data_IF_061575188254
#
_entry.id   IF_061575188254
#
_cell.length_a   1.000
_cell.length_b   1.000
_cell.length_c   1.000
_cell.angle_alpha   90.00
_cell.angle_beta   90.00
_cell.angle_gamma   90.00
#
_symmetry.space_group_name_H-M   'P 1'
#
loop_
_entity.id
_entity.type
_entity.pdbx_description
1 polymer ?
#
# COMPACT_ATOMS: atom_id res chain seq x y z
N UNK A 1 -66.59 -48.18 30.02
CA UNK A 1 -66.33 -48.22 31.71
C UNK A 1 -64.81 -47.93 31.84
N UNK A 2 -64.61 -46.59 32.91
CA UNK A 2 -63.46 -46.15 32.86
C UNK A 2 -62.41 -47.41 33.09
N UNK A 3 -60.72 -47.17 32.85
CA UNK A 3 -59.86 -46.36 33.54
C UNK A 3 -59.01 -45.97 33.06
N UNK A 4 -58.67 -44.69 33.90
CA UNK A 4 -56.88 -44.15 33.78
C UNK A 4 -56.78 -44.73 35.24
N UNK A 5 -55.16 -44.47 35.45
CA UNK A 5 -54.24 -44.02 35.76
C UNK A 5 -53.22 -44.42 35.76
N UNK A 6 -52.00 -43.47 35.37
CA UNK A 6 -51.04 -43.13 35.86
C UNK A 6 -49.23 -43.58 36.10
N UNK A 7 -48.58 -42.66 35.49
CA UNK A 7 -47.12 -43.30 35.27
C UNK A 7 -46.35 -43.59 36.26
N UNK A 8 -44.81 -44.15 36.08
CA UNK A 8 -43.91 -43.64 36.87
C UNK A 8 -42.74 -43.53 35.31
N UNK A 9 -41.93 -42.18 35.79
CA UNK A 9 -40.90 -41.72 34.75
C UNK A 9 -40.10 -43.39 34.48
N UNK A 10 -39.14 -42.65 32.83
CA UNK A 10 -38.22 -43.46 32.76
C UNK A 10 -36.77 -42.50 33.24
N UNK A 11 -35.84 -42.95 33.68
CA UNK A 11 -34.78 -42.45 33.90
C UNK A 11 -34.07 -42.03 32.21
N UNK A 12 -33.29 -41.00 32.78
CA UNK A 12 -32.31 -40.14 31.80
C UNK A 12 -31.02 -40.98 32.28
N UNK A 13 -30.32 -41.66 31.53
CA UNK A 13 -28.72 -42.20 31.56
C UNK A 13 -28.61 -40.64 31.31
N UNK A 14 -26.85 -40.09 32.18
CA UNK A 14 -25.75 -39.64 31.56
C UNK A 14 -25.23 -39.97 31.03
N UNK A 15 -24.76 -39.90 29.39
CA UNK A 15 -24.05 -39.55 28.48
C UNK A 15 -23.01 -38.41 28.68
N UNK A 16 -21.92 -38.22 29.17
CA UNK A 16 -21.33 -37.69 29.93
C UNK A 16 -19.79 -37.51 28.62
N UNK A 17 -19.81 -37.21 27.23
CA UNK A 17 -19.12 -36.84 26.45
C UNK A 17 -18.10 -35.96 26.96
N UNK A 18 -16.99 -36.71 27.47
CA UNK A 18 -15.82 -35.29 27.58
C UNK A 18 -15.08 -35.41 26.47
N UNK A 19 -15.56 -34.14 26.03
CA UNK A 19 -14.39 -33.41 25.22
C UNK A 19 -13.18 -33.06 25.03
N UNK A 20 -11.59 -33.65 25.07
CA UNK A 20 -10.94 -33.43 25.28
C UNK A 20 -10.60 -32.25 24.19
N UNK A 21 -10.86 -31.30 24.65
CA UNK A 21 -10.23 -30.21 24.00
C UNK A 21 -8.62 -29.73 24.17
N UNK A 22 -8.22 -29.96 23.50
CA UNK A 22 -6.34 -29.45 23.26
C UNK A 22 -6.56 -28.19 23.52
N UNK A 23 -5.59 -27.42 24.58
CA UNK A 23 -5.56 -25.84 25.01
C UNK A 23 -4.98 -25.13 23.67
N UNK A 24 -5.64 -24.42 22.97
CA UNK A 24 -5.23 -23.65 22.39
C UNK A 24 -4.42 -22.46 22.62
N UNK A 25 -3.01 -22.80 22.26
CA UNK A 25 -2.13 -22.27 22.59
C UNK A 25 -1.72 -20.81 22.29
N UNK A 26 -2.37 -19.81 23.07
CA UNK A 26 -2.28 -18.14 22.60
C UNK A 26 -1.24 -18.02 21.45
N UNK A 27 -1.47 -17.33 20.80
CA UNK A 27 0.00 -16.97 19.77
C UNK A 27 0.63 -15.76 20.77
N UNK A 28 1.98 -16.10 20.45
CA UNK A 28 2.46 -15.21 21.95
C UNK A 28 2.70 -13.75 21.35
N UNK A 29 2.61 -13.08 22.64
CA UNK A 29 2.36 -11.51 22.36
C UNK A 29 3.70 -10.94 21.77
N UNK A 30 3.97 -11.41 21.02
CA UNK A 30 4.78 -10.50 20.66
C UNK A 30 4.65 -8.48 21.10
N UNK A 31 5.79 -8.68 22.41
CA UNK A 31 5.47 -7.41 22.47
C UNK A 31 6.32 -6.21 21.28
N UNK A 32 5.36 -5.28 20.72
CA UNK A 32 5.80 -4.69 19.90
C UNK A 32 6.89 -3.68 20.37
N UNK A 33 7.73 -4.15 20.51
CA UNK A 33 9.38 -3.19 20.54
C UNK A 33 8.92 -1.94 19.77
N UNK A 34 8.68 -0.64 20.29
CA UNK A 34 8.51 0.61 19.37
C UNK A 34 9.86 0.64 18.85
N UNK A 35 10.08 0.92 17.58
CA UNK A 35 11.37 1.23 16.40
C UNK A 35 11.45 2.61 17.06
N UNK A 36 13.01 2.35 17.81
CA UNK A 36 13.46 3.61 18.22
C UNK A 36 14.35 4.34 17.16
N UNK A 37 14.09 4.00 15.59
CA UNK A 37 14.82 4.89 15.05
C UNK A 37 13.39 6.00 14.58
N UNK A 38 14.24 7.54 14.28
CA UNK A 38 14.02 8.54 13.94
C UNK A 38 14.31 8.97 12.64
N UNK A 39 13.67 9.30 11.53
CA UNK A 39 13.56 9.70 10.57
C UNK A 39 15.02 11.26 10.45
N UNK A 40 16.10 11.03 9.81
CA UNK A 40 16.61 12.04 10.46
C UNK A 40 16.21 13.15 9.13
N UNK A 41 16.18 14.65 10.10
CA UNK A 41 15.79 15.71 9.78
C UNK A 41 16.84 16.31 8.91
N UNK A 42 18.05 16.41 9.05
CA UNK A 42 18.78 16.67 7.47
C UNK A 42 18.06 16.34 6.17
N UNK A 43 17.74 14.94 6.14
CA UNK A 43 17.24 14.54 4.93
C UNK A 43 15.77 14.42 4.53
N UNK A 44 14.93 13.99 5.95
CA UNK A 44 13.27 14.12 6.04
C UNK A 44 12.71 15.14 6.32
N UNK A 45 12.39 16.40 5.55
CA UNK A 45 12.06 17.59 5.98
C UNK A 45 11.25 18.22 4.88
N UNK A 46 10.81 19.46 4.74
CA UNK A 46 10.12 20.22 4.07
C UNK A 46 10.61 19.87 2.12
N UNK A 47 11.65 20.69 2.37
CA UNK A 47 12.47 20.74 1.16
C UNK A 47 12.22 19.17 -0.24
N UNK A 48 12.77 18.24 1.09
CA UNK A 48 12.40 16.87 0.52
C UNK A 48 11.14 16.55 -0.14
N UNK A 49 9.90 16.61 0.93
CA UNK A 49 8.41 16.58 0.63
C UNK A 49 7.80 17.23 -0.80
N UNK A 50 8.28 18.60 -1.04
CA UNK A 50 8.42 19.75 -1.69
C UNK A 50 8.61 19.07 -3.58
N UNK A 51 9.94 18.77 -3.40
CA UNK A 51 10.81 17.83 -4.79
C UNK A 51 9.90 16.56 -5.06
N UNK A 52 9.34 16.25 -3.88
CA UNK A 52 8.75 14.83 -4.27
C UNK A 52 7.41 15.34 -4.69
N UNK A 53 6.51 16.16 -4.42
CA UNK A 53 5.23 16.81 -5.15
C UNK A 53 5.66 17.38 -6.34
N UNK A 54 7.18 18.40 -6.84
CA UNK A 54 6.72 19.02 -7.81
C UNK A 54 7.48 18.37 -8.94
N UNK A 55 8.37 17.12 -8.78
CA UNK A 55 8.81 16.00 -9.41
C UNK A 55 7.52 15.34 -10.15
N UNK A 56 6.54 15.00 -9.33
CA UNK A 56 5.55 13.40 -9.73
C UNK A 56 4.44 14.05 -10.04
N UNK A 57 4.16 15.11 -10.12
CA UNK A 57 2.81 15.94 -10.24
C UNK A 57 3.16 17.10 -11.00
N UNK A 58 4.37 17.50 -11.57
CA UNK A 58 4.53 18.51 -12.93
C UNK A 58 3.83 18.08 -13.77
N UNK A 59 2.82 19.11 -14.20
CA UNK A 59 1.91 19.45 -14.78
C UNK A 59 0.62 19.06 -14.70
N UNK A 60 0.07 18.99 -13.36
CA UNK A 60 -0.77 18.17 -12.81
C UNK A 60 -1.32 18.93 -11.85
N UNK A 61 -2.47 20.05 -12.18
CA UNK A 61 -2.85 20.95 -10.99
C UNK A 61 -4.21 20.17 -10.75
N UNK A 62 -4.02 21.03 -8.89
CA UNK A 62 -4.70 20.35 -7.77
C UNK A 62 -6.14 20.45 -8.09
N UNK A 63 -6.63 21.66 -8.66
CA UNK A 63 -8.05 21.96 -9.27
C UNK A 63 -8.38 20.75 -10.32
N UNK A 64 -7.59 20.19 -11.23
CA UNK A 64 -7.99 19.37 -12.62
C UNK A 64 -8.64 17.49 -11.79
N UNK A 65 -10.17 18.11 -11.81
CA UNK A 65 -10.59 16.46 -11.49
C UNK A 65 -9.88 15.25 -12.25
N UNK A 66 -9.48 15.28 -13.60
CA UNK A 66 -9.22 14.12 -14.33
C UNK A 66 -7.55 13.72 -14.34
N UNK A 67 -7.03 12.83 -14.84
CA UNK A 67 -5.42 12.77 -15.24
C UNK A 67 -4.79 13.24 -16.27
N UNK A 68 -4.36 14.24 -16.99
CA UNK A 68 -3.50 14.49 -18.26
C UNK A 68 -2.68 13.54 -19.00
N UNK A 69 -3.11 12.56 -20.18
CA UNK A 69 -2.34 11.90 -20.75
C UNK A 69 -0.33 12.47 -20.68
N UNK A 70 -0.31 13.14 -20.32
CA UNK A 70 1.25 13.40 -20.24
C UNK A 70 1.94 12.96 -18.95
N UNK A 71 1.18 13.55 -18.18
CA UNK A 71 1.23 12.81 -16.36
C UNK A 71 1.10 11.45 -16.46
N UNK A 72 -0.42 10.98 -16.95
CA UNK A 72 -0.40 9.36 -17.31
C UNK A 72 0.78 8.54 -17.77
N UNK A 73 1.41 8.70 -18.62
CA UNK A 73 2.63 8.21 -19.70
C UNK A 73 3.74 8.62 -19.00
N UNK A 74 4.35 9.48 -17.91
CA UNK A 74 5.19 9.80 -16.85
C UNK A 74 5.06 8.93 -15.81
N UNK A 75 4.17 8.47 -15.48
CA UNK A 75 3.32 7.52 -14.26
C UNK A 75 3.55 6.42 -14.50
N UNK A 76 3.34 5.38 -15.91
CA UNK A 76 2.93 4.30 -16.12
C UNK A 76 3.74 4.05 -16.98
N UNK A 77 3.70 4.79 -18.73
CA UNK A 77 4.04 4.39 -20.02
C UNK A 77 5.39 4.89 -20.30
N UNK A 78 6.34 5.18 -19.42
CA UNK A 78 7.50 5.58 -19.56
C UNK A 78 8.40 4.17 -20.08
N UNK A 79 9.13 4.51 -21.32
CA UNK A 79 10.09 3.34 -21.62
C UNK A 79 11.24 3.49 -22.20
N UNK A 80 12.73 2.78 -22.44
CA UNK A 80 13.84 3.48 -22.78
C UNK A 80 14.14 4.60 -22.50
N UNK A 81 14.70 5.70 -23.17
CA UNK A 81 15.49 6.67 -22.81
C UNK A 81 14.93 7.97 -22.56
N UNK A 82 13.32 7.51 -22.38
CA UNK A 82 12.26 8.43 -21.76
C UNK A 82 12.10 8.17 -19.87
N UNK A 83 12.01 6.63 -19.47
CA UNK A 83 12.39 6.12 -18.32
C UNK A 83 13.37 6.45 -17.96
N UNK A 84 14.62 6.01 -18.53
CA UNK A 84 15.93 5.79 -17.96
C UNK A 84 16.42 7.60 -17.38
N UNK A 85 15.64 8.66 -18.74
CA UNK A 85 15.77 9.88 -17.91
C UNK A 85 15.36 10.45 -16.54
N UNK A 86 13.68 9.27 -16.75
CA UNK A 86 13.05 10.12 -15.76
C UNK A 86 13.60 9.50 -14.56
N UNK A 87 13.93 8.14 -14.25
CA UNK A 87 14.75 7.75 -13.31
C UNK A 87 15.73 7.95 -12.78
N UNK A 88 16.71 8.88 -13.69
CA UNK A 88 17.62 9.47 -13.13
C UNK A 88 17.47 10.49 -12.44
N UNK A 89 16.39 11.53 -13.07
CA UNK A 89 15.84 13.00 -12.17
C UNK A 89 15.23 11.90 -10.79
N UNK A 90 14.77 10.99 -10.30
CA UNK A 90 14.38 10.90 -9.43
C UNK A 90 15.69 9.67 -8.39
N UNK A 91 16.26 9.69 -8.87
CA UNK A 91 17.43 8.95 -8.83
C UNK A 91 18.68 10.26 -8.00
N UNK A 92 18.69 11.30 -8.62
CA UNK A 92 19.36 12.45 -8.15
C UNK A 92 18.92 13.26 -7.09
N UNK A 93 17.70 12.90 -7.10
CA UNK A 93 16.63 13.70 -6.01
C UNK A 93 16.01 13.14 -4.50
N UNK A 94 16.32 11.89 -4.88
CA UNK A 94 15.89 10.77 -3.79
C UNK A 94 17.06 9.65 -3.28
N UNK A 95 18.24 9.62 -3.66
CA UNK A 95 18.70 8.27 -3.65
C UNK A 95 19.47 8.43 -1.75
N UNK A 96 19.63 9.86 -1.66
CA UNK A 96 20.04 9.59 -0.12
C UNK A 96 18.79 9.63 0.92
N UNK A 97 17.86 10.21 0.98
CA UNK A 97 16.27 9.65 1.49
C UNK A 97 15.87 8.26 1.38
N UNK A 98 15.82 7.39 0.07
CA UNK A 98 15.70 5.93 0.62
C UNK A 98 17.37 5.81 1.01
N UNK A 99 18.42 5.64 0.93
CA UNK A 99 19.64 5.10 2.02
C UNK A 99 19.24 5.52 3.02
N UNK A 100 18.72 6.25 3.48
CA UNK A 100 18.74 6.75 5.27
C UNK A 100 17.67 6.05 5.40
N UNK A 101 16.88 5.25 5.29
CA UNK A 101 15.86 4.29 5.04
C UNK A 101 16.18 2.95 4.76
N UNK A 102 17.01 2.60 4.52
CA UNK A 102 17.55 1.34 3.62
C UNK A 102 17.27 0.34 4.55
N UNK A 103 17.20 -1.02 3.95
CA UNK A 103 17.28 -2.40 5.01
C UNK A 103 18.48 -2.33 5.87
N UNK A 104 19.24 -2.00 5.43
CA UNK A 104 21.10 -1.49 6.46
C UNK A 104 20.98 -0.96 7.32
N UNK A 105 20.33 0.53 7.36
CA UNK A 105 20.31 1.52 7.99
C UNK A 105 18.66 1.62 9.11
N UNK A 106 17.86 0.84 8.55
CA UNK A 106 16.34 0.76 9.04
C UNK A 106 16.36 -0.83 8.81
N UNK A 107 16.39 -1.71 9.69
CA UNK A 107 16.23 -2.96 9.01
C UNK A 107 14.88 -3.89 9.51
N UNK A 108 14.32 -2.78 10.50
CA UNK A 108 12.81 -3.39 10.82
C UNK A 108 11.97 -2.60 10.23
N UNK A 109 11.62 -2.80 9.01
CA UNK A 109 10.67 -1.98 8.22
C UNK A 109 9.69 -1.54 8.98
N UNK A 110 8.41 -0.46 9.54
CA UNK A 110 7.59 0.28 9.70
C UNK A 110 6.92 1.57 9.56
N UNK A 111 5.89 1.88 9.53
CA UNK A 111 5.39 2.81 9.36
C UNK A 111 5.08 4.09 10.21
N UNK A 112 5.76 3.68 12.05
CA UNK A 112 5.75 4.18 13.15
C UNK A 112 6.74 5.68 12.50
N UNK A 113 8.07 5.39 12.42
CA UNK A 113 9.05 6.94 12.11
C UNK A 113 8.19 8.11 11.29
N UNK A 114 7.30 7.41 10.46
CA UNK A 114 6.58 8.14 9.19
C UNK A 114 5.18 8.75 9.78
N UNK A 115 4.56 8.00 10.44
CA UNK A 115 3.90 8.63 11.48
C UNK A 115 3.88 9.60 12.77
N UNK A 116 5.06 9.12 12.97
CA UNK A 116 5.49 10.38 14.10
C UNK A 116 6.01 11.45 13.35
N UNK A 117 6.61 11.50 12.03
CA UNK A 117 6.35 12.57 11.30
C UNK A 117 4.83 13.56 11.12
N UNK A 118 4.65 12.89 10.66
CA UNK A 118 2.84 13.31 10.96
C UNK A 118 2.80 14.34 11.80
N UNK A 119 2.51 13.33 12.97
CA UNK A 119 2.55 13.73 14.44
C UNK A 119 3.27 14.90 14.95
N UNK A 120 4.18 15.29 14.68
CA UNK A 120 5.49 15.86 14.91
C UNK A 120 4.78 17.88 14.27
N UNK A 121 4.26 17.33 12.93
CA UNK A 121 3.86 18.13 12.31
C UNK A 121 2.54 19.00 12.34
N UNK A 122 1.87 18.12 13.07
CA UNK A 122 0.56 18.34 13.58
C UNK A 122 0.73 19.10 15.10
N UNK A 123 1.86 18.52 15.75
CA UNK A 123 1.70 18.97 17.25
C UNK A 123 3.13 20.26 17.07
N UNK A 124 3.76 19.99 16.20
CA UNK A 124 4.62 21.71 16.12
C UNK A 124 3.96 22.65 16.10
N UNK A 125 2.40 22.93 16.04
CA UNK A 125 2.02 23.76 15.84
C UNK A 125 0.73 24.31 17.00
N UNK A 126 1.10 24.16 18.33
CA UNK A 126 -0.34 24.59 19.15
C UNK A 126 -0.39 25.83 19.30
N UNK A 127 -0.02 26.98 18.11
CA UNK A 127 -0.62 28.36 18.20
C UNK A 127 -1.46 28.97 17.17
N UNK A 128 -3.05 29.35 17.77
CA UNK A 128 -3.66 29.67 16.67
C UNK A 128 -4.41 28.71 15.74
N UNK A 129 -5.54 28.67 15.53
CA UNK A 129 -6.65 27.88 14.92
C UNK A 129 -6.06 27.63 13.38
N UNK A 130 -5.72 29.08 12.55
CA UNK A 130 -5.45 29.53 11.34
C UNK A 130 -4.09 28.86 11.15
N UNK A 131 -2.99 28.86 12.08
CA UNK A 131 -2.08 28.05 11.95
C UNK A 131 -1.83 26.43 12.05
N UNK A 132 -2.77 26.01 12.78
CA UNK A 132 -3.30 24.72 12.88
C UNK A 132 -4.11 23.81 11.74
N UNK A 133 -5.07 24.80 11.28
CA UNK A 133 -5.43 24.71 9.61
C UNK A 133 -4.88 24.21 8.70
N UNK A 134 -3.39 25.08 8.82
CA UNK A 134 -2.10 25.34 7.67
C UNK A 134 -1.05 23.91 8.53
N UNK A 135 -1.37 23.64 9.96
CA UNK A 135 -0.44 22.31 9.99
C UNK A 135 -1.17 20.84 9.65
N UNK A 136 -2.42 21.01 9.52
CA UNK A 136 -2.99 19.68 8.79
C UNK A 136 -2.77 19.71 7.26
N UNK A 137 -3.16 20.85 6.63
CA UNK A 137 -2.60 20.35 5.18
C UNK A 137 -1.34 20.67 4.67
N UNK A 138 -0.33 21.03 5.73
CA UNK A 138 1.55 20.51 5.35
C UNK A 138 1.69 18.83 5.84
N UNK A 139 0.52 18.51 6.89
CA UNK A 139 1.01 16.91 7.22
C UNK A 139 0.23 16.12 5.94
N UNK A 140 -0.76 16.46 5.69
CA UNK A 140 -1.70 16.04 4.74
C UNK A 140 -0.38 15.96 3.54
N UNK A 141 0.54 17.00 2.97
CA UNK A 141 0.64 17.21 1.97
C UNK A 141 1.83 16.51 2.16
N UNK A 142 2.35 16.08 3.36
CA UNK A 142 3.86 15.45 3.87
C UNK A 142 3.43 13.90 3.67
N UNK A 143 2.08 13.05 4.09
CA UNK A 143 2.03 12.18 4.10
C UNK A 143 2.01 11.45 2.42
N UNK A 144 1.51 12.23 1.51
CA UNK A 144 1.32 12.23 0.12
C UNK A 144 2.61 12.01 -0.36
N UNK A 145 3.35 12.75 -0.30
CA UNK A 145 4.79 12.89 -0.43
C UNK A 145 5.40 11.36 -0.01
N UNK A 146 5.50 11.13 1.36
CA UNK A 146 6.13 10.09 1.87
C UNK A 146 5.40 8.56 1.13
N UNK A 147 4.38 8.86 0.57
CA UNK A 147 3.82 7.57 0.09
C UNK A 147 4.11 7.46 -1.73
N UNK A 148 4.48 8.82 -2.19
CA UNK A 148 5.08 8.64 -3.17
C UNK A 148 6.52 8.22 -3.26
N UNK A 149 7.35 9.15 -2.55
CA UNK A 149 8.74 8.76 -1.85
C UNK A 149 8.56 7.08 -2.00
N UNK A 150 8.38 6.32 -0.81
CA UNK A 150 8.24 4.86 -0.54
C UNK A 150 7.76 4.30 -1.79
N UNK A 151 6.78 4.47 -2.36
CA UNK A 151 5.67 2.91 -2.99
C UNK A 151 6.72 3.35 -4.74
N UNK A 152 6.36 4.91 -5.09
CA UNK A 152 7.09 4.83 -6.16
C UNK A 152 8.41 5.52 -6.88
N UNK A 153 8.89 6.36 -6.14
CA UNK A 153 10.41 6.65 -6.22
C UNK A 153 10.91 5.36 -6.08
N UNK A 154 11.19 4.46 -4.90
CA UNK A 154 11.34 3.28 -4.83
C UNK A 154 11.98 2.62 -6.39
N UNK A 155 10.41 2.36 -7.16
CA UNK A 155 10.42 1.45 -8.32
C UNK A 155 11.31 1.90 -9.14
N UNK A 156 11.30 3.42 -9.20
CA UNK A 156 11.95 3.82 -10.15
C UNK A 156 13.84 3.79 -9.97
N UNK A 157 13.93 3.85 -8.89
CA UNK A 157 15.26 4.09 -8.27
C UNK A 157 15.50 2.75 -8.33
N UNK A 158 14.84 1.65 -8.10
CA UNK A 158 15.74 0.51 -8.08
C UNK A 158 14.88 -1.09 -9.16
N UNK A 159 15.14 -0.79 -10.55
CA UNK A 159 14.93 -1.85 -11.34
C UNK A 159 15.43 -2.57 -11.38
N UNK A 160 17.05 -2.82 -10.86
CA UNK A 160 17.45 -4.13 -11.10
C UNK A 160 16.72 -5.56 -9.98
N UNK A 161 16.97 -6.93 -10.54
CA UNK A 161 16.48 -7.54 -9.32
C UNK A 161 17.03 -7.78 -7.92
N UNK A 162 18.11 -7.16 -8.35
CA UNK A 162 19.09 -6.90 -6.57
C UNK A 162 18.08 -5.73 -5.83
N UNK A 163 17.56 -4.37 -6.66
CA UNK A 163 16.92 -3.39 -6.11
C UNK A 163 15.66 -3.33 -5.54
N UNK A 164 14.86 -3.96 -6.44
CA UNK A 164 13.86 -4.58 -6.00
C UNK A 164 13.42 -5.54 -4.69
N UNK A 165 14.59 -6.52 -4.96
CA UNK A 165 14.13 -6.96 -3.29
C UNK A 165 13.95 -5.72 -2.18
N UNK A 166 14.84 -4.66 -2.17
CA UNK A 166 14.87 -3.80 -1.41
C UNK A 166 13.21 -2.84 -1.23
N UNK A 167 13.01 -2.94 -2.55
CA UNK A 167 11.37 -1.92 -2.55
C UNK A 167 10.04 -3.23 -2.34
N UNK A 168 10.53 -4.58 -3.01
CA UNK A 168 9.22 -5.23 -2.54
C UNK A 168 8.85 -6.01 -0.73
N UNK A 169 10.51 -5.90 -0.14
CA UNK A 169 10.33 -6.69 0.91
C UNK A 169 10.65 -5.50 2.34
N UNK A 170 10.97 -4.18 1.91
CA UNK A 170 10.90 -3.40 2.81
C UNK A 170 9.88 -1.83 2.29
N UNK A 171 10.41 -1.22 1.57
CA UNK A 171 9.96 -0.02 1.14
C UNK A 171 8.14 -0.45 0.59
N UNK A 172 7.72 -1.41 0.42
CA UNK A 172 6.48 -1.55 0.03
C UNK A 172 5.95 -2.07 1.33
N UNK A 173 6.38 -2.55 2.12
CA UNK A 173 6.17 -3.31 3.73
C UNK A 173 6.12 -1.63 4.85
N UNK A 174 6.86 -0.61 4.65
CA UNK A 174 6.72 0.96 5.05
C UNK A 174 5.71 1.65 4.40
N UNK A 175 5.29 1.52 3.54
CA UNK A 175 4.01 1.76 2.33
C UNK A 175 2.82 1.35 2.62
N UNK A 176 2.93 0.17 2.59
CA UNK A 176 1.51 -0.52 2.93
C UNK A 176 1.12 0.04 4.43
N UNK A 177 2.23 0.21 5.66
CA UNK A 177 1.58 0.09 6.88
C UNK A 177 1.41 1.68 7.02
N UNK A 178 2.27 2.28 6.48
CA UNK A 178 2.24 3.72 6.31
C UNK A 178 0.31 4.72 5.81
N UNK A 179 -0.16 3.74 4.60
CA UNK A 179 -1.36 3.65 4.11
C UNK A 179 -2.47 3.15 5.16
N UNK A 180 -2.21 2.08 6.01
CA UNK A 180 -2.78 1.59 6.54
C UNK A 180 -3.52 2.55 7.94
N UNK A 181 -2.43 2.97 8.29
CA UNK A 181 -2.94 4.19 9.26
C UNK A 181 -3.47 5.14 8.94
N UNK A 182 -2.99 6.04 7.86
CA UNK A 182 -3.81 6.99 7.66
C UNK A 182 -5.02 6.85 7.16
N UNK A 183 -5.42 5.62 6.30
CA UNK A 183 -6.35 5.85 5.61
C UNK A 183 -7.58 4.83 6.91
N UNK A 184 -7.07 4.61 8.31
CA UNK A 184 -7.91 4.33 9.20
C UNK A 184 -8.63 5.00 9.60
N UNK A 185 -9.73 4.75 10.60
CA UNK A 185 -11.04 5.79 11.15
C UNK A 185 -10.72 6.79 12.01
N UNK A 186 -9.02 6.55 12.85
CA UNK A 186 -8.79 7.06 13.87
C UNK A 186 -7.32 7.97 13.38
N UNK A 187 -7.14 7.60 12.22
CA UNK A 187 -6.15 8.78 11.30
C UNK A 187 -6.47 10.25 12.03
N UNK A 188 -5.41 11.09 12.40
CA UNK A 188 -5.48 12.48 13.01
C UNK A 188 -6.08 13.18 11.90
N UNK A 189 -5.89 12.89 10.48
CA UNK A 189 -5.98 13.52 9.01
C UNK A 189 -7.09 12.93 8.51
N UNK A 190 -8.24 12.14 9.42
CA UNK A 190 -9.05 11.82 8.38
C UNK A 190 -8.89 11.22 7.51
N UNK A 191 -10.28 10.76 6.65
CA UNK A 191 -9.81 9.98 5.32
C UNK A 191 -8.93 10.38 4.11
N UNK A 192 -7.69 10.38 4.29
CA UNK A 192 -6.46 11.00 3.32
C UNK A 192 -6.93 11.27 1.98
N UNK A 193 -7.46 10.58 1.90
CA UNK A 193 -7.77 10.24 0.05
C UNK A 193 -8.81 11.06 -0.10
N UNK A 194 -9.92 11.62 0.88
CA UNK A 194 -11.20 12.61 0.78
C UNK A 194 -10.55 13.60 1.39
N UNK A 195 -8.94 13.62 1.26
CA UNK A 195 -8.67 15.16 1.95
C UNK A 195 -9.36 16.24 1.50
N UNK A 196 -9.81 17.61 1.77
CA UNK A 196 -10.01 18.69 1.19
C UNK A 196 -9.97 19.12 0.19
N UNK A 197 -7.99 19.13 -0.07
CA UNK A 197 -7.28 19.60 -0.87
C UNK A 197 -7.45 19.12 -2.36
N UNK A 198 -7.57 17.75 -2.03
CA UNK A 198 -7.11 16.86 -3.24
C UNK A 198 -8.92 15.58 -3.67
N UNK A 199 -9.74 15.86 -2.61
CA UNK A 199 -10.66 15.53 -2.55
C UNK A 199 -11.48 14.93 -3.92
N UNK A 200 -11.26 16.05 -5.10
CA UNK A 200 -12.24 16.13 -5.95
C UNK A 200 -11.37 15.61 -7.33
N UNK A 201 -9.77 15.86 -7.17
CA UNK A 201 -8.88 15.29 -7.99
C UNK A 201 -8.59 14.18 -8.25
N UNK A 202 -9.16 12.86 -8.86
CA UNK A 202 -8.50 11.62 -8.54
C UNK A 202 -7.24 11.17 -9.06
N UNK A 203 -6.04 12.32 -9.68
CA UNK A 203 -5.00 12.26 -9.74
C UNK A 203 -3.98 12.31 -9.09
N UNK A 204 -4.91 13.28 -7.51
CA UNK A 204 -4.08 12.85 -6.36
C UNK A 204 -4.55 11.53 -5.41
N UNK A 205 -5.46 11.46 -5.38
CA UNK A 205 -6.20 10.04 -4.32
C UNK A 205 -5.71 8.70 -4.93
N UNK A 206 -5.69 8.79 -6.08
CA UNK A 206 -4.90 6.84 -6.35
C UNK A 206 -3.77 7.35 -5.80
N UNK A 207 -3.46 7.31 -5.01
CA UNK A 207 -1.34 7.63 -4.40
C UNK A 207 -1.99 6.58 -3.36
N UNK A 208 -2.62 7.18 -2.42
CA UNK A 208 -2.99 6.25 -1.38
C UNK A 208 -3.68 4.92 -2.01
N UNK A 209 -3.60 4.50 -2.99
CA UNK A 209 -4.62 2.82 -3.63
C UNK A 209 -3.33 2.03 -3.98
N UNK A 210 -2.24 2.83 -4.49
CA UNK A 210 -1.43 2.04 -5.09
C UNK A 210 -0.62 1.07 -4.25
N UNK A 211 -0.15 1.64 -2.70
CA UNK A 211 0.35 0.51 -1.57
C UNK A 211 -0.68 -0.56 -1.33
N UNK A 212 -1.63 -0.21 -1.26
CA UNK A 212 -2.64 -1.81 -1.36
C UNK A 212 -2.47 -2.55 -2.20
N UNK A 213 -2.60 -2.07 -3.68
CA UNK A 213 -2.30 -2.74 -4.98
C UNK A 213 -1.23 -3.30 -5.06
N UNK A 214 0.15 -3.06 -4.58
CA UNK A 214 1.17 -3.58 -4.29
C UNK A 214 1.52 -4.69 -3.16
N UNK A 215 0.79 -4.67 -2.44
CA UNK A 215 0.69 -5.61 -1.66
C UNK A 215 0.73 -7.19 -1.88
N UNK A 216 1.32 -7.55 -1.07
CA UNK A 216 0.60 -9.36 -1.10
C UNK A 216 -0.19 -9.63 0.18
N UNK A 217 -0.93 -9.07 0.34
CA UNK A 217 -2.11 -8.74 1.21
C UNK A 217 -3.65 -8.89 0.89
N UNK A 218 -3.72 -9.94 1.15
CA UNK A 218 -5.57 -9.82 0.67
C UNK A 218 -6.60 -8.70 0.68
N UNK A 219 -6.50 -8.72 2.33
CA UNK A 219 -7.53 -7.27 2.87
C UNK A 219 -7.34 -6.75 2.52
N UNK A 220 -5.97 -6.05 1.79
CA UNK A 220 -5.55 -4.94 1.16
C UNK A 220 -6.73 -4.67 -0.32
N UNK A 221 -6.04 -5.69 -0.70
CA UNK A 221 -6.97 -5.75 -2.50
C UNK A 221 -8.80 -5.81 -2.02
N UNK A 222 -9.20 -6.20 -0.75
CA UNK A 222 -10.45 -6.01 -0.45
C UNK A 222 -11.00 -4.86 -0.18
N UNK A 223 -10.10 -4.23 0.62
CA UNK A 223 -10.30 -2.91 0.87
C UNK A 223 -10.60 -1.54 -0.60
N UNK A 224 -9.35 -2.21 -1.04
CA UNK A 224 -9.05 -1.73 -2.51
C UNK A 224 -10.48 -1.71 -3.69
N UNK A 225 -10.58 -2.81 -3.96
CA UNK A 225 -12.16 -3.29 -4.47
C UNK A 225 -13.64 -2.55 -3.74
N UNK A 226 -13.77 -2.12 -2.63
CA UNK A 226 -14.75 -1.80 -2.11
C UNK A 226 -14.53 -0.09 -2.23
N UNK A 227 -13.26 0.69 -2.53
CA UNK A 227 -13.08 1.59 -2.39
C UNK A 227 -13.48 2.26 -4.07
N UNK A 228 -12.71 1.44 -4.90
CA UNK A 228 -12.90 1.47 -6.08
C UNK A 228 -14.28 1.29 -6.90
N UNK A 229 -15.05 0.36 -6.13
CA UNK A 229 -16.56 0.21 -6.83
C UNK A 229 -17.72 1.41 -6.06
N UNK A 230 -16.92 2.01 -5.08
CA UNK A 230 -17.72 3.39 -4.53
C UNK A 230 -17.31 4.36 -5.56
N UNK A 231 -16.46 4.35 -5.93
CA UNK A 231 -15.59 5.77 -6.97
C UNK A 231 -16.56 5.66 -7.96
N UNK A 232 -16.59 4.39 -8.73
CA UNK A 232 -17.00 4.11 -9.73
C UNK A 232 -18.62 4.46 -9.86
N UNK A 233 -19.34 4.30 -9.20
CA UNK A 233 -20.92 4.38 -9.08
C UNK A 233 -21.19 5.88 -9.01
N UNK A 234 -20.35 6.52 -7.93
CA UNK A 234 -20.39 8.00 -7.38
C UNK A 234 -19.99 9.37 -8.67
N UNK A 235 -19.16 9.01 -8.97
CA UNK A 235 -18.21 9.31 -10.20
C UNK A 235 -19.27 9.99 -12.04
N UNK A 236 -19.17 10.90 -12.19
CA UNK A 236 -20.03 11.20 -13.29
C UNK A 236 -19.79 12.06 -14.14
N UNK A 237 -18.22 12.70 -14.68
CA UNK A 237 -17.55 13.10 -15.06
C UNK A 237 -16.70 11.88 -15.80
N UNK A 238 -17.08 11.78 -17.11
CA UNK A 238 -16.28 11.06 -18.23
C UNK A 238 -15.19 10.63 -17.92
N UNK A 239 -14.40 11.74 -18.04
CA UNK A 239 -13.06 11.66 -17.97
C UNK A 239 -12.49 11.01 -16.70
N UNK A 240 -12.92 11.24 -15.77
CA UNK A 240 -12.64 10.60 -14.60
C UNK A 240 -12.98 9.13 -14.31
N UNK A 241 -14.05 8.80 -14.61
CA UNK A 241 -15.05 7.40 -14.73
C UNK A 241 -13.95 6.50 -15.54
N UNK A 242 -13.39 7.03 -16.48
CA UNK A 242 -12.12 6.77 -17.67
C UNK A 242 -11.00 6.39 -16.94
N UNK A 243 -10.56 6.76 -15.87
CA UNK A 243 -9.28 6.69 -15.20
C UNK A 243 -9.68 5.80 -14.12
N UNK A 244 -10.80 5.96 -13.21
CA UNK A 244 -11.62 4.89 -12.01
C UNK A 244 -11.65 3.55 -12.37
N UNK A 245 -12.15 3.57 -13.75
CA UNK A 245 -12.36 2.30 -14.51
C UNK A 245 -10.66 1.41 -14.50
N UNK A 246 -10.05 1.83 -15.64
CA UNK A 246 -8.74 1.52 -15.40
C UNK A 246 -7.99 0.97 -14.17
N UNK A 247 -8.22 1.86 -13.24
CA UNK A 247 -7.78 1.42 -11.88
C UNK A 247 -8.87 0.28 -11.48
N UNK A 248 -9.72 0.35 -11.66
CA UNK A 248 -10.85 -1.17 -11.34
C UNK A 248 -10.38 -2.35 -11.85
N UNK A 249 -10.13 -1.96 -13.59
CA UNK A 249 -9.20 -2.93 -13.97
C UNK A 249 -7.77 -3.90 -13.37
N UNK A 250 -6.89 -2.99 -13.70
CA UNK A 250 -5.54 -2.98 -12.66
C UNK A 250 -5.81 -3.58 -11.19
N UNK A 251 -6.71 -3.43 -10.21
CA UNK A 251 -6.84 -3.69 -9.11
C UNK A 251 -7.59 -5.38 -8.89
N UNK A 252 -8.64 -5.64 -10.03
CA UNK A 252 -8.96 -6.75 -10.35
C UNK A 252 -7.65 -8.15 -11.01
N UNK A 253 -7.07 -7.64 -11.85
CA UNK A 253 -5.94 -7.93 -12.12
C UNK A 253 -5.15 -8.70 -11.02
N UNK A 254 -4.33 -7.77 -10.33
CA UNK A 254 -3.94 -7.54 -8.84
C UNK A 254 -4.62 -8.67 -7.89
N UNK A 255 -5.61 -8.68 -8.07
CA UNK A 255 -6.52 -9.31 -6.76
C UNK A 255 -6.31 -10.55 -7.56
N UNK A 256 -6.45 -10.99 -8.66
CA UNK A 256 -7.26 -12.35 -9.30
C UNK A 256 -5.08 -12.92 -8.76
N UNK A 257 -4.48 -12.60 -9.31
CA UNK A 257 -3.13 -13.29 -8.75
C UNK A 257 -3.03 -13.44 -7.46
N UNK A 258 -3.25 -12.44 -5.92
CA UNK A 258 -3.17 -12.43 -5.24
C UNK A 258 -4.17 -13.67 -4.50
N UNK A 259 -5.70 -13.60 -4.86
CA UNK A 259 -6.20 -14.80 -4.83
C UNK A 259 -5.83 -16.26 -4.77
N UNK A 260 -5.42 -16.42 -6.05
CA UNK A 260 -4.81 -17.71 -7.01
C UNK A 260 -3.81 -17.76 -6.31
N UNK A 261 -2.80 -17.08 -5.77
CA UNK A 261 -1.38 -17.68 -5.44
C UNK A 261 -0.52 -17.08 -3.84
N UNK A 262 -1.54 -16.14 -3.33
CA UNK A 262 -1.18 -15.32 -2.04
C UNK A 262 -0.34 -14.85 -1.91
N UNK A 263 0.52 -14.31 -3.14
CA UNK A 263 2.05 -13.51 -3.34
C UNK A 263 1.75 -13.58 -4.89
N UNK A 264 2.84 -12.64 -5.33
CA UNK A 264 3.04 -11.92 -6.78
C UNK A 264 4.52 -13.03 -7.14
N UNK A 265 4.18 -13.99 -8.34
CA UNK A 265 4.97 -14.78 -8.74
C UNK A 265 6.00 -14.24 -9.66
N UNK A 266 5.90 -12.93 -10.00
CA UNK A 266 6.46 -12.48 -10.87
C UNK A 266 7.82 -11.73 -10.22
N UNK A 267 7.84 -12.23 -8.49
CA UNK A 267 8.31 -10.94 -7.67
C UNK A 267 9.46 -12.31 -7.37
N UNK A 268 8.86 -13.53 -7.34
CA UNK A 268 9.88 -14.64 -6.84
C UNK A 268 11.41 -14.12 -6.92
N UNK A 269 11.98 -14.00 -8.00
CA UNK A 269 13.35 -13.96 -8.36
C UNK A 269 14.10 -12.58 -7.60
N UNK A 270 13.23 -11.90 -7.92
CA UNK A 270 13.78 -10.70 -6.83
C UNK A 270 13.94 -10.88 -5.51
N UNK A 271 12.98 -11.46 -4.94
CA UNK A 271 13.04 -12.21 -3.14
C UNK A 271 13.25 -13.18 -2.80
N UNK A 272 14.48 -13.98 -3.50
CA UNK A 272 14.39 -15.35 -3.56
C UNK A 272 13.81 -16.76 -3.30
N UNK A 273 12.76 -16.03 -3.48
CA UNK A 273 11.50 -17.57 -3.52
C UNK A 273 11.58 -18.39 -4.54
N UNK A 274 11.90 -19.93 -4.03
CA UNK A 274 11.44 -20.52 -5.31
C UNK A 274 9.50 -20.74 -5.69
N UNK A 275 9.81 -20.57 -7.39
CA UNK A 275 8.31 -20.23 -7.92
C UNK A 275 7.47 -21.80 -7.68
N UNK A 276 6.43 -22.35 -7.85
CA UNK A 276 5.50 -23.52 -7.56
C UNK A 276 5.38 -24.21 -9.21
N UNK A 277 5.35 -24.89 -9.76
CA UNK A 277 4.84 -25.52 -10.83
C UNK A 277 3.98 -24.69 -11.60
N UNK A 278 2.63 -24.54 -10.96
CA UNK A 278 1.56 -23.63 -11.21
C UNK A 278 1.91 -21.97 -11.96
N UNK A 279 3.18 -21.44 -10.66
CA UNK A 279 3.47 -20.20 -10.83
C UNK A 279 4.52 -20.17 -11.96
N UNK A 280 5.09 -20.90 -12.38
CA UNK A 280 6.30 -21.28 -13.51
C UNK A 280 5.26 -21.45 -14.65
N UNK A 281 4.13 -22.05 -14.71
CA UNK A 281 3.34 -21.96 -16.06
C UNK A 281 2.32 -21.10 -16.05
N UNK A 282 1.88 -20.49 -15.31
CA UNK A 282 1.11 -18.69 -14.89
C UNK A 282 2.37 -18.04 -15.99
N UNK A 283 3.67 -17.66 -15.02
CA UNK A 283 4.65 -17.35 -15.72
C UNK A 283 4.99 -17.37 -17.20
N UNK A 284 5.22 -18.69 -17.70
CA UNK A 284 5.30 -18.93 -19.03
C UNK A 284 3.77 -18.83 -20.09
N UNK A 285 2.86 -18.93 -19.34
CA UNK A 285 1.48 -18.42 -20.46
C UNK A 285 1.45 -17.35 -20.49
N UNK A 286 1.91 -16.29 -20.24
CA UNK A 286 1.83 -14.91 -20.76
C UNK A 286 1.16 -13.95 -19.74
N UNK A 287 0.70 -15.04 -17.75
CA UNK A 287 -0.14 -14.55 -17.26
C UNK A 287 0.53 -12.62 -16.55
N UNK A 288 -0.41 -12.17 -15.80
CA UNK A 288 -0.01 -10.33 -15.41
C UNK A 288 1.12 -10.68 -14.61
N UNK A 289 1.69 -9.52 -14.83
CA UNK A 289 2.76 -8.92 -14.40
C UNK A 289 3.43 -7.70 -14.43
N UNK A 290 3.60 -6.83 -13.43
CA UNK A 290 3.52 -5.52 -12.81
C UNK A 290 4.85 -5.13 -12.65
N UNK A 291 5.32 -3.32 -12.83
CA UNK A 291 6.40 -3.18 -12.77
C UNK A 291 7.70 -3.36 -13.39
N UNK A 292 9.10 -4.02 -13.38
CA UNK A 292 9.94 -4.03 -13.72
C UNK A 292 9.90 -5.52 -14.31
N UNK A 293 9.71 -5.76 -15.53
CA UNK A 293 10.30 -7.63 -16.09
C UNK A 293 11.44 -7.78 -15.49
N UNK A 294 11.31 -8.96 -14.65
CA UNK A 294 12.71 -9.82 -14.31
C UNK A 294 12.80 -10.54 -15.40
N UNK A 295 13.79 -11.03 -15.38
CA UNK A 295 14.47 -11.95 -16.20
C UNK A 295 14.08 -13.25 -15.93
N UNK A 296 13.13 -14.03 -16.32
CA UNK A 296 13.51 -15.73 -15.68
C UNK A 296 14.03 -15.93 -16.51
N UNK A 297 15.13 -16.38 -15.16
CA UNK A 297 15.69 -17.99 -14.89
C UNK A 297 15.64 -18.41 -15.69
N UNK A 298 15.18 -19.28 -17.05
CA UNK A 298 15.53 -20.88 -18.07
C UNK A 298 16.84 -21.21 -17.65
N UNK A 299 16.41 -21.17 -16.81
CA UNK A 299 18.77 -22.32 -16.72
C UNK A 299 17.74 -23.87 -16.68
N UNK A 300 17.47 -23.55 -18.17
CA UNK A 300 17.44 -25.63 -18.70
C UNK A 300 18.74 -26.11 -17.91
N UNK A 301 19.24 -26.99 -17.25
CA UNK A 301 19.59 -28.12 -16.97
C UNK A 301 18.66 -29.41 -17.38
#
# INVERSE_FOLDING_TARGET
>A
MLTRLVTPAPLRLLNTFSKHQQPVLKPPQLSRKMSTFTLPKSVFNPSLYHRARDIWFKDQPLSKRSVDISVLKRWFLLAGDDRDAFDSVCARNFSEALDAISPERFPNPSAEPFLREIEDILEGRNADERVAARGKDEAAWTALSLVILLDQMSRNLFRTSEGLRKVYAHYDVISKGFVDALMAPKSPLGRIDEYPLWKDSIGYRHWFYMPWMHSEDPEAHERLETILGKLSEEEKEEEVRAFIASEVDAARKHKDIIDRFGRYPHRNGALGRESTEEEKQFLRSGGDTFGVKQDHEDKAT
#
